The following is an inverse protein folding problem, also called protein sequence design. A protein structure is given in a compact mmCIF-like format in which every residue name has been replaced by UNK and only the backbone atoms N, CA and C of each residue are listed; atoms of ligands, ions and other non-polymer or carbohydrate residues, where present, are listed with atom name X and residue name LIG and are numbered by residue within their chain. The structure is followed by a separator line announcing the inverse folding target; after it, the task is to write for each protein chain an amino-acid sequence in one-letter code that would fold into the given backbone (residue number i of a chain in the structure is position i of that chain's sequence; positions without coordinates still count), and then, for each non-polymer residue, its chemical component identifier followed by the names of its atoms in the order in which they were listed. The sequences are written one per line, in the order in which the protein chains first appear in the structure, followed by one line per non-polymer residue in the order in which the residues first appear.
data_IF_934751266857
#
_entry.id   IF_934751266857
#
_cell.length_a   1.000
_cell.length_b   1.000
_cell.length_c   1.000
_cell.angle_alpha   90.00
_cell.angle_beta   90.00
_cell.angle_gamma   90.00
#
_symmetry.space_group_name_H-M   'P 1'
#
loop_
_entity.id
_entity.type
_entity.pdbx_description
1 polymer ?
#
# COMPACT_ATOMS: atom_id res chain seq x y z
N UNK A 1 4.94 2.16 28.18
CA UNK A 1 3.95 2.02 27.67
C UNK A 1 4.58 3.29 26.44
N UNK A 2 4.67 4.67 26.58
CA UNK A 2 5.01 5.79 25.61
C UNK A 2 6.98 4.96 25.24
N UNK A 3 7.30 4.99 26.72
CA UNK A 3 8.89 3.96 26.03
C UNK A 3 8.96 3.37 24.76
N UNK A 4 8.45 2.13 25.05
CA UNK A 4 8.32 1.26 24.16
C UNK A 4 7.59 1.48 22.57
N UNK A 5 6.50 2.82 23.09
CA UNK A 5 6.24 3.67 21.27
C UNK A 5 7.19 4.81 20.56
N UNK A 6 8.27 5.26 21.16
CA UNK A 6 9.17 5.72 21.03
C UNK A 6 10.62 4.90 20.22
N UNK A 7 10.56 4.03 21.03
CA UNK A 7 11.71 2.58 20.42
C UNK A 7 11.28 2.03 18.88
N UNK A 8 10.10 1.65 19.29
CA UNK A 8 9.34 1.00 18.21
C UNK A 8 9.00 2.25 17.04
N UNK A 9 8.98 3.49 16.90
CA UNK A 9 9.18 4.32 16.35
C UNK A 9 10.27 4.82 15.57
N UNK A 10 11.38 4.71 16.58
CA UNK A 10 12.98 4.56 16.02
C UNK A 10 13.33 3.62 14.78
N UNK A 11 13.24 2.50 15.68
CA UNK A 11 13.49 1.35 15.15
C UNK A 11 12.85 1.34 13.70
N UNK A 12 11.83 1.66 13.61
CA UNK A 12 10.70 2.13 11.90
C UNK A 12 11.25 3.11 11.40
N UNK A 13 12.08 4.32 12.06
CA UNK A 13 12.66 5.62 11.40
C UNK A 13 14.29 4.65 10.81
N UNK A 14 14.72 4.02 11.33
CA UNK A 14 16.22 3.47 11.54
C UNK A 14 16.08 2.26 9.77
N UNK A 15 15.06 1.07 10.20
CA UNK A 15 14.76 0.76 8.84
C UNK A 15 14.18 1.36 7.72
N UNK A 16 13.55 2.35 7.99
CA UNK A 16 13.20 2.88 6.57
C UNK A 16 14.45 3.58 6.17
N UNK A 17 14.91 4.39 6.80
CA UNK A 17 16.52 5.17 6.33
C UNK A 17 17.31 4.08 5.57
N UNK A 18 17.28 2.78 6.21
CA UNK A 18 18.41 1.48 6.05
C UNK A 18 17.48 1.01 4.57
N UNK A 19 16.47 0.66 4.27
CA UNK A 19 15.60 0.51 3.34
C UNK A 19 16.06 1.35 1.99
N UNK A 20 15.66 2.71 2.29
CA UNK A 20 15.50 4.03 0.96
C UNK A 20 16.89 4.24 1.09
N UNK A 21 17.87 3.93 1.61
CA UNK A 21 19.21 3.82 1.52
C UNK A 21 19.72 3.35 0.86
N UNK A 22 19.44 1.69 0.49
CA UNK A 22 19.84 0.97 -0.11
C UNK A 22 19.77 1.19 -1.38
N UNK A 23 18.43 2.25 -1.82
CA UNK A 23 18.15 2.42 -2.97
C UNK A 23 18.58 4.20 -3.37
N UNK A 24 19.09 4.77 -2.25
CA UNK A 24 19.90 6.19 -2.63
C UNK A 24 18.55 7.07 -2.51
N UNK A 25 18.31 6.85 -0.99
CA UNK A 25 17.51 8.08 -0.84
C UNK A 25 17.75 9.53 -0.92
N UNK A 26 17.29 10.13 -1.30
CA UNK A 26 17.57 12.02 -1.42
C UNK A 26 17.72 12.57 0.01
N UNK A 27 19.09 12.41 0.68
CA UNK A 27 19.16 12.88 1.88
C UNK A 27 20.66 13.69 1.83
N UNK A 28 20.50 14.57 2.38
CA UNK A 28 22.22 15.19 2.66
C UNK A 28 22.57 14.39 3.54
N UNK A 29 23.83 13.72 3.12
CA UNK A 29 24.54 14.11 4.45
C UNK A 29 25.35 14.43 5.34
N UNK A 30 24.76 14.36 6.67
CA UNK A 30 25.77 15.68 7.33
C UNK A 30 26.90 15.19 7.70
N UNK A 31 27.98 16.49 7.90
CA UNK A 31 29.67 15.77 8.05
C UNK A 31 29.52 14.65 9.26
N UNK A 32 28.70 14.67 9.87
CA UNK A 32 28.55 13.37 11.50
C UNK A 32 28.49 12.57 11.15
N UNK A 33 27.96 12.12 9.72
CA UNK A 33 27.37 10.75 9.75
C UNK A 33 26.15 10.18 9.63
N UNK A 34 25.40 11.56 10.59
CA UNK A 34 24.04 11.52 10.44
C UNK A 34 23.03 12.13 8.97
N UNK A 35 22.62 10.96 8.82
CA UNK A 35 21.17 11.24 7.88
C UNK A 35 20.21 12.16 8.15
N UNK A 36 19.84 13.38 7.98
CA UNK A 36 18.57 14.34 8.26
C UNK A 36 17.53 12.90 7.86
N UNK A 37 16.96 12.83 8.83
CA UNK A 37 15.42 11.72 9.18
C UNK A 37 14.24 12.47 9.29
N UNK A 38 14.25 14.04 9.51
CA UNK A 38 13.03 13.91 10.43
C UNK A 38 12.20 15.01 9.63
N UNK A 39 11.86 15.11 8.64
CA UNK A 39 10.92 15.45 7.35
C UNK A 39 10.44 14.62 6.65
N UNK A 40 11.26 13.32 6.11
CA UNK A 40 10.99 12.44 5.04
C UNK A 40 10.00 10.99 4.80
N UNK A 41 9.80 11.21 6.81
CA UNK A 41 9.44 10.19 7.41
C UNK A 41 8.13 10.09 8.54
N UNK A 42 7.67 11.41 8.28
CA UNK A 42 6.13 11.61 9.05
C UNK A 42 5.33 12.36 7.85
N UNK A 43 4.00 12.45 7.98
CA UNK A 43 3.02 12.39 7.66
C UNK A 43 2.87 13.80 6.58
N UNK A 44 2.78 14.52 5.64
CA UNK A 44 2.24 15.70 5.05
C UNK A 44 1.02 15.93 4.39
N UNK A 45 0.23 17.03 4.87
CA UNK A 45 -0.95 17.68 4.11
C UNK A 45 -0.10 18.50 2.49
N UNK A 46 0.64 18.33 2.05
CA UNK A 46 1.47 19.58 1.22
C UNK A 46 2.22 18.36 0.44
N UNK A 47 1.93 19.09 -1.12
CA UNK A 47 2.48 17.91 -2.24
C UNK A 47 4.38 17.76 -2.14
N UNK A 48 5.12 16.94 -2.76
CA UNK A 48 6.11 16.48 -2.17
C UNK A 48 7.00 17.46 -3.60
N UNK A 49 7.64 17.96 -3.86
CA UNK A 49 8.56 18.60 -4.83
C UNK A 49 9.66 17.30 -5.54
N UNK A 50 9.90 16.31 -4.95
CA UNK A 50 10.72 15.46 -5.54
C UNK A 50 10.20 14.29 -4.92
N UNK A 51 10.89 13.11 -5.39
CA UNK A 51 10.84 11.62 -5.18
C UNK A 51 11.73 11.07 -3.88
N UNK A 52 11.23 10.34 -2.46
CA UNK A 52 12.14 10.10 -1.48
C UNK A 52 13.22 9.25 -2.11
N UNK A 53 12.90 8.15 -3.14
CA UNK A 53 13.89 7.30 -3.98
C UNK A 53 14.76 8.37 -5.13
N UNK A 54 16.09 8.06 -4.77
CA UNK A 54 16.59 8.54 -6.42
C UNK A 54 15.90 7.92 -8.01
N UNK A 55 15.53 8.56 -8.57
CA UNK A 55 14.82 8.00 -9.56
C UNK A 55 15.38 8.83 -10.88
N UNK A 56 15.08 8.14 -12.24
CA UNK A 56 15.59 8.88 -13.41
C UNK A 56 14.67 10.16 -13.45
N UNK A 57 14.73 11.42 -13.73
CA UNK A 57 13.87 12.80 -14.29
C UNK A 57 12.64 12.06 -14.24
N UNK A 58 12.03 11.24 -15.48
CA UNK A 58 10.66 11.24 -16.06
C UNK A 58 9.70 10.14 -14.69
N UNK A 59 10.91 9.31 -13.88
CA UNK A 59 10.46 8.39 -13.01
C UNK A 59 9.81 9.71 -11.56
N UNK A 60 10.62 10.70 -11.49
CA UNK A 60 10.20 11.57 -10.36
C UNK A 60 9.40 12.30 -10.55
N UNK A 61 9.04 12.71 -11.98
CA UNK A 61 7.36 13.91 -12.13
C UNK A 61 6.55 12.39 -12.18
N UNK A 62 6.76 11.36 -12.22
CA UNK A 62 5.68 10.73 -11.96
C UNK A 62 5.09 10.27 -10.55
N UNK A 63 6.44 9.99 -9.56
CA UNK A 63 6.57 10.08 -8.20
C UNK A 63 5.73 11.09 -7.49
N UNK A 64 5.90 12.33 -7.86
CA UNK A 64 5.52 13.88 -7.85
C UNK A 64 3.69 13.55 -7.85
N UNK A 65 3.45 13.07 -8.81
CA UNK A 65 2.28 13.10 -9.54
C UNK A 65 1.19 11.93 -8.18
N UNK A 66 2.02 11.44 -8.45
CA UNK A 66 1.03 9.76 -7.49
C UNK A 66 1.14 10.12 -6.32
N UNK A 67 1.91 10.92 -5.83
CA UNK A 67 2.03 11.59 -3.98
C UNK A 67 0.88 12.82 -4.22
N UNK A 68 0.86 13.76 -4.95
CA UNK A 68 -0.36 14.36 -5.01
C UNK A 68 -1.55 13.73 -5.25
N UNK A 69 -1.79 12.29 -5.63
CA UNK A 69 -2.90 11.58 -5.94
C UNK A 69 -3.09 11.28 -4.64
N UNK A 70 -2.06 10.94 -3.87
CA UNK A 70 -2.36 9.99 -2.58
C UNK A 70 -3.34 11.12 -1.83
N UNK A 71 -2.40 12.26 -1.63
CA UNK A 71 -2.92 13.58 -1.28
C UNK A 71 -4.43 13.98 -1.22
N UNK A 72 -4.64 13.44 -2.51
CA UNK A 72 -6.19 13.62 -2.88
C UNK A 72 -6.99 12.61 -2.70
N UNK A 73 -6.42 11.35 -2.28
CA UNK A 73 -7.49 10.12 -1.77
C UNK A 73 -7.36 10.55 -0.55
N UNK A 74 -6.67 10.76 0.18
CA UNK A 74 -6.39 10.41 1.86
C UNK A 74 -6.82 11.64 2.67
N UNK A 75 -6.32 12.93 2.02
CA UNK A 75 -7.28 14.02 2.33
C UNK A 75 -8.52 14.80 2.51
N UNK A 76 -8.51 15.76 3.12
CA UNK A 76 -10.05 16.14 3.04
C UNK A 76 -11.48 14.70 3.08
N UNK A 77 -12.60 15.45 2.76
CA UNK A 77 -13.52 14.24 2.27
C UNK A 77 -13.79 13.09 1.73
N UNK A 78 -14.57 11.86 2.05
CA UNK A 78 -14.16 10.83 1.47
C UNK A 78 -14.84 11.25 -0.21
N UNK A 79 -14.40 10.58 -1.30
CA UNK A 79 -14.29 10.90 -2.94
C UNK A 79 -15.74 9.83 -2.89
N UNK A 80 -16.54 10.26 -3.79
CA UNK A 80 -17.45 9.39 -4.72
C UNK A 80 -16.66 8.25 -5.00
N UNK A 81 -17.25 6.85 -4.85
CA UNK A 81 -16.51 5.60 -5.06
C UNK A 81 -16.06 5.68 -6.80
N UNK A 82 -16.28 6.00 -7.48
CA UNK A 82 -15.96 5.76 -8.83
C UNK A 82 -14.54 6.79 -8.69
N UNK A 83 -14.79 8.30 -8.74
CA UNK A 83 -13.77 9.13 -8.32
C UNK A 83 -12.43 8.39 -7.64
N UNK A 84 -13.00 8.11 -6.17
CA UNK A 84 -11.56 7.08 -5.59
C UNK A 84 -11.20 5.85 -6.52
N UNK A 85 -11.69 5.41 -7.26
CA UNK A 85 -11.51 4.15 -8.38
C UNK A 85 -10.64 4.72 -8.89
N UNK A 86 -10.84 5.85 -10.21
CA UNK A 86 -10.30 6.70 -11.33
C UNK A 86 -8.74 6.93 -10.50
N UNK A 87 -9.03 7.36 -9.42
CA UNK A 87 -8.17 7.97 -9.09
C UNK A 87 -7.14 6.74 -8.43
N UNK A 88 -7.14 5.64 -8.01
CA UNK A 88 -6.32 4.70 -7.98
C UNK A 88 -5.86 3.98 -8.33
N UNK A 89 -6.53 3.70 -9.87
CA UNK A 89 -6.19 2.98 -10.91
C UNK A 89 -4.99 3.35 -11.69
N UNK A 90 -4.28 4.65 -12.02
CA UNK A 90 -3.22 4.69 -12.62
C UNK A 90 -2.18 4.77 -11.40
N UNK A 91 -2.08 4.94 -10.30
CA UNK A 91 -1.62 4.30 -9.43
C UNK A 91 -1.00 2.89 -9.13
N UNK A 92 -1.77 2.03 -9.08
CA UNK A 92 -2.00 0.57 -9.07
C UNK A 92 -1.24 0.00 -10.50
N UNK A 93 -1.82 1.04 -11.83
CA UNK A 93 -1.28 0.79 -13.08
C UNK A 93 0.41 1.06 -13.15
N UNK A 94 0.91 2.34 -12.56
CA UNK A 94 1.98 2.30 -12.70
C UNK A 94 3.12 1.46 -11.73
N UNK A 95 2.50 0.74 -10.21
CA UNK A 95 3.15 0.17 -9.68
C UNK A 95 3.59 -1.70 -10.35
N UNK A 96 2.19 -1.90 -11.33
CA UNK A 96 2.79 -3.38 -11.96
C UNK A 96 3.74 -3.25 -13.16
N UNK A 97 3.55 -1.87 -13.94
CA UNK A 97 4.43 -1.83 -14.93
C UNK A 97 5.97 -1.26 -15.04
N UNK A 98 6.07 -0.23 -13.52
CA UNK A 98 7.53 -0.02 -13.06
C UNK A 98 7.67 -0.26 -11.53
N UNK A 99 8.70 -0.90 -11.95
CA UNK A 99 9.39 -1.61 -10.20
C UNK A 99 9.72 -0.52 -9.44
N UNK A 100 10.17 0.62 -9.82
CA UNK A 100 10.88 2.09 -9.17
C UNK A 100 10.02 2.61 -8.71
N UNK A 101 8.68 2.74 -9.40
CA UNK A 101 7.59 3.52 -8.74
C UNK A 101 6.80 2.66 -8.01
N UNK A 102 6.73 1.89 -7.91
CA UNK A 102 5.95 0.62 -7.02
C UNK A 102 6.61 1.13 -5.36
N UNK A 103 8.04 0.96 -5.51
CA UNK A 103 8.61 0.96 -4.62
C UNK A 103 8.33 2.03 -3.48
N UNK A 104 8.92 3.34 -4.66
CA UNK A 104 8.32 4.70 -3.90
C UNK A 104 6.67 4.87 -3.73
N UNK A 105 5.78 4.04 -4.33
CA UNK A 105 4.52 4.37 -3.89
C UNK A 105 4.52 3.46 -2.89
N UNK A 106 4.88 3.10 -2.04
CA UNK A 106 5.11 1.64 -0.71
C UNK A 106 5.44 3.00 0.02
N UNK A 107 6.67 3.42 0.01
CA UNK A 107 7.35 4.84 0.62
C UNK A 107 6.47 5.87 0.97
N UNK A 108 5.81 6.40 -0.23
CA UNK A 108 5.21 7.29 -0.17
C UNK A 108 4.05 7.03 1.11
N UNK A 109 3.05 5.70 0.83
CA UNK A 109 1.91 5.46 1.57
C UNK A 109 2.58 4.99 3.22
N UNK A 110 3.66 4.78 3.23
CA UNK A 110 4.38 4.23 4.85
C UNK A 110 4.36 5.57 5.29
N UNK A 111 4.90 6.54 4.63
CA UNK A 111 5.20 8.56 5.16
C UNK A 111 3.73 8.98 5.30
N UNK A 112 2.63 8.61 4.46
CA UNK A 112 1.47 8.86 5.00
C UNK A 112 0.42 8.51 6.46
N UNK A 113 1.10 7.12 6.82
CA UNK A 113 0.62 6.45 7.66
C UNK A 113 1.41 6.95 8.69
N UNK A 114 2.16 6.98 9.05
CA UNK A 114 3.54 7.85 9.99
C UNK A 114 2.98 9.82 10.66
N UNK A 115 2.52 8.68 12.18
CA UNK A 115 2.02 10.49 12.51
C UNK A 115 1.15 11.13 12.26
N UNK A 116 -0.30 10.49 11.09
CA UNK A 116 -1.26 11.31 10.92
C UNK A 116 -1.76 11.56 11.97
N UNK A 117 -2.56 12.74 12.05
CA UNK A 117 -3.75 13.49 13.17
C UNK A 117 -4.31 12.94 13.03
N UNK A 118 -4.96 12.40 11.47
CA UNK A 118 -6.25 12.39 10.83
C UNK A 118 -6.57 10.70 10.89
N UNK A 119 -7.77 10.16 11.88
CA UNK A 119 -8.14 8.61 11.90
C UNK A 119 -8.27 8.26 10.54
N UNK A 120 -9.25 9.38 9.75
CA UNK A 120 -10.35 9.14 8.95
C UNK A 120 -8.94 9.17 7.65
N UNK A 121 -8.49 10.03 7.70
CA UNK A 121 -6.55 10.39 6.56
C UNK A 121 -6.19 8.91 6.74
N UNK A 122 -5.91 8.43 7.78
CA UNK A 122 -5.17 7.08 7.99
C UNK A 122 -5.61 6.21 7.46
N UNK A 123 -7.10 5.70 7.88
CA UNK A 123 -7.71 4.44 7.15
C UNK A 123 -7.81 4.67 5.94
N UNK A 124 -7.57 5.84 5.17
CA UNK A 124 -7.60 5.80 3.96
C UNK A 124 -6.41 5.36 3.40
N UNK A 125 -5.59 5.76 3.79
CA UNK A 125 -4.10 5.14 3.81
C UNK A 125 -3.95 3.91 3.79
N UNK A 126 -4.38 3.44 4.48
CA UNK A 126 -4.27 1.81 4.91
C UNK A 126 -5.05 0.99 3.68
N UNK A 127 -6.35 1.86 3.55
CA UNK A 127 -7.17 0.97 2.62
C UNK A 127 -6.11 1.03 1.13
N UNK A 128 -5.56 2.35 0.75
CA UNK A 128 -4.87 1.99 -0.02
C UNK A 128 -3.61 1.14 -0.28
N UNK A 129 -3.05 1.37 1.16
CA UNK A 129 -1.99 0.48 1.34
C UNK A 129 -2.35 -1.49 0.84
N UNK A 130 -3.62 -2.04 1.30
CA UNK A 130 -4.26 -2.88 1.04
C UNK A 130 -4.52 -3.25 -0.89
N UNK A 131 -4.83 -2.01 -1.13
CA UNK A 131 -4.91 -2.24 -2.92
C UNK A 131 -3.60 -2.53 -3.02
N UNK A 132 -2.63 -1.50 -2.83
CA UNK A 132 -1.17 -1.89 -3.54
C UNK A 132 -0.79 -3.49 -3.20
N UNK A 133 -0.43 -4.09 -1.99
CA UNK A 133 -0.27 -4.99 -1.48
C UNK A 133 -0.97 -6.41 -2.40
N UNK A 134 -1.96 -6.23 -2.55
CA UNK A 134 -3.05 -6.93 -3.41
C UNK A 134 -2.82 -7.45 -5.03
N UNK A 135 -2.04 -5.93 -5.11
CA UNK A 135 -1.39 -5.58 -6.75
C UNK A 135 -0.11 -6.01 -6.99
N UNK A 136 0.48 -5.74 -6.40
CA UNK A 136 2.28 -6.19 -6.34
C UNK A 136 2.39 -6.02 -5.23
N UNK A 137 4.07 -7.00 -5.12
CA UNK A 137 4.81 -6.99 -3.83
C UNK A 137 5.74 -5.85 -3.80
N UNK A 138 6.16 -5.28 -3.21
CA UNK A 138 7.50 -4.18 -2.90
C UNK A 138 8.59 -5.34 -3.61
N UNK A 139 10.04 -4.30 -3.70
CA UNK A 139 10.69 -4.93 -4.28
C UNK A 139 11.56 -6.24 -3.28
N UNK A 140 12.48 -7.06 -3.54
CA UNK A 140 13.09 -7.59 -2.65
C UNK A 140 14.05 -7.00 -1.56
N UNK A 141 14.57 -6.29 -1.83
CA UNK A 141 15.01 -4.79 -1.03
C UNK A 141 13.99 -4.58 0.14
N UNK A 142 12.67 -4.11 -0.56
CA UNK A 142 12.09 -3.26 0.40
C UNK A 142 10.95 -4.47 1.20
N UNK A 143 11.02 -5.17 0.61
CA UNK A 143 9.64 -6.48 1.03
C UNK A 143 10.20 -6.39 2.73
N UNK A 144 11.42 -6.59 3.41
CA UNK A 144 11.23 -6.93 4.82
C UNK A 144 11.04 -6.27 5.47
N UNK A 145 10.95 -4.89 5.31
CA UNK A 145 10.56 -3.53 5.73
C UNK A 145 9.53 -3.40 5.55
N UNK A 146 8.58 -3.51 4.70
CA UNK A 146 7.07 -3.26 4.32
C UNK A 146 6.51 -4.23 4.94
N UNK A 147 7.23 -5.71 4.70
CA UNK A 147 6.12 -6.79 5.53
C UNK A 147 5.95 -6.74 7.19
N UNK A 148 7.25 -5.97 7.62
CA UNK A 148 7.10 -6.08 9.39
C UNK A 148 6.35 -3.86 9.77
N UNK A 149 6.52 -4.02 8.70
CA UNK A 149 5.61 -2.66 9.23
C UNK A 149 4.17 -3.36 9.07
N UNK A 150 3.92 -3.65 8.05
CA UNK A 150 2.33 -4.51 7.79
C UNK A 150 2.39 -5.01 8.69
N UNK A 151 2.93 -6.06 9.54
CA UNK A 151 2.34 -6.99 10.43
C UNK A 151 2.66 -6.39 11.96
N UNK A 152 3.36 -5.01 11.61
CA UNK A 152 3.28 -4.83 13.57
C UNK A 152 2.25 -3.84 13.50
N UNK A 153 1.06 -2.83 11.95
CA UNK A 153 0.02 -2.46 12.01
C UNK A 153 -1.14 -3.40 12.01
N UNK A 154 -0.98 -4.56 12.21
CA UNK A 154 -2.20 -5.43 12.33
C UNK A 154 -1.92 -5.91 14.14
N UNK A 155 -0.41 -5.93 14.60
CA UNK A 155 -0.73 -6.24 15.80
C UNK A 155 -0.57 -4.66 17.03
N UNK A 156 -1.23 -3.84 16.46
CA UNK A 156 -1.11 -2.74 17.31
C UNK A 156 -2.41 -2.54 17.84
N UNK A 157 -2.29 -2.83 19.54
CA UNK A 157 -3.40 -2.40 19.93
C UNK A 157 -4.25 -0.84 19.54
N UNK A 158 -3.68 -0.29 19.85
CA UNK A 158 -3.55 1.49 19.98
C UNK A 158 -4.15 1.57 18.38
N UNK A 159 -4.13 0.93 17.32
CA UNK A 159 -4.43 1.35 15.91
C UNK A 159 -5.91 1.45 16.02
N UNK A 160 -6.88 2.43 15.56
CA UNK A 160 -7.92 2.23 15.15
C UNK A 160 -8.45 1.32 14.27
N UNK A 161 -9.79 0.71 14.63
CA UNK A 161 -10.17 -0.81 13.72
C UNK A 161 -10.22 -0.71 12.51
N UNK A 162 -10.54 0.39 11.85
CA UNK A 162 -10.61 0.43 10.50
C UNK A 162 -9.08 0.27 9.92
N UNK A 163 -8.28 0.82 10.69
CA UNK A 163 -6.47 0.98 10.10
C UNK A 163 -6.04 -0.96 10.36
N UNK A 164 -6.53 -1.68 11.39
CA UNK A 164 -6.63 -3.05 11.77
C UNK A 164 -6.96 -3.51 10.47
N UNK A 165 -8.01 -3.91 10.39
CA UNK A 165 -9.01 -4.15 9.27
C UNK A 165 -8.33 -4.32 7.73
N UNK A 166 -7.71 -2.67 7.75
CA UNK A 166 -7.09 -2.58 6.18
C UNK A 166 -5.71 -3.19 6.27
N UNK A 167 -4.78 -3.20 7.59
CA UNK A 167 -3.66 -4.14 7.69
C UNK A 167 -3.62 -5.25 7.79
N UNK A 168 -4.72 -5.77 7.85
CA UNK A 168 -5.23 -7.27 7.65
C UNK A 168 -5.18 -7.85 6.63
N UNK A 169 -5.77 -6.75 5.89
CA UNK A 169 -6.46 -7.24 4.02
C UNK A 169 -4.60 -6.68 3.29
N UNK A 170 -4.49 -5.81 3.95
CA UNK A 170 -2.64 -5.43 3.32
C UNK A 170 -1.92 -6.67 3.51
N UNK A 171 -1.43 -7.44 4.84
CA UNK A 171 -1.08 -8.84 5.04
C UNK A 171 -1.27 -9.88 4.33
N UNK A 172 -2.59 -9.75 4.54
CA UNK A 172 -2.94 -11.51 3.34
C UNK A 172 -2.80 -10.88 1.64
N UNK A 173 -3.01 -9.82 1.22
CA UNK A 173 -2.49 -9.36 0.06
C UNK A 173 -0.96 -9.69 -0.10
N UNK A 174 -0.25 -9.05 0.58
CA UNK A 174 1.36 -9.22 0.21
C UNK A 174 1.77 -10.51 0.29
N UNK A 175 1.31 -11.50 1.56
CA UNK A 175 1.58 -12.40 1.43
C UNK A 175 1.57 -13.04 0.07
N UNK A 176 0.36 -13.06 -0.32
CA UNK A 176 -0.18 -13.85 -1.96
C UNK A 176 0.57 -13.06 -2.69
N UNK A 177 1.03 -11.92 -2.84
CA UNK A 177 1.38 -11.12 -4.33
C UNK A 177 3.44 -11.47 -4.03
N UNK A 178 3.63 -11.49 -2.86
CA UNK A 178 5.20 -11.99 -2.58
C UNK A 178 5.40 -13.23 -2.90
N UNK A 179 4.31 -14.37 -2.49
CA UNK A 179 4.28 -15.70 -2.86
C UNK A 179 4.06 -16.10 -4.79
N UNK A 180 3.43 -15.27 -4.97
CA UNK A 180 2.90 -15.76 -6.85
C UNK A 180 3.30 -14.58 -7.74
N UNK A 181 4.10 -13.28 -7.00
CA UNK A 181 4.89 -12.38 -7.83
C UNK A 181 2.93 -11.20 -8.22
N UNK A 182 3.60 -9.89 -9.00
CA UNK A 182 2.36 -8.82 -8.88
C UNK A 182 1.41 -9.41 -9.84
N UNK A 183 0.26 -8.97 -9.77
CA UNK A 183 -0.68 -9.18 -10.36
C UNK A 183 -0.45 -9.00 -12.12
N UNK A 184 -0.75 -9.73 -13.12
CA UNK A 184 -0.88 -9.68 -14.58
C UNK A 184 -1.54 -8.72 -14.48
N UNK A 185 -2.81 -8.13 -14.96
CA UNK A 185 -3.52 -7.26 -14.89
C UNK A 185 -3.94 -5.80 -13.58
N UNK A 186 -3.23 -4.80 -13.84
CA UNK A 186 -4.50 -3.89 -12.77
C UNK A 186 -5.66 -4.39 -12.78
N UNK A 187 -5.50 -3.78 -10.98
CA UNK A 187 -7.65 -3.77 -10.88
C UNK A 187 -8.77 -3.25 -11.30
N UNK A 188 -9.80 -3.33 -11.96
CA UNK A 188 -10.50 -2.67 -12.90
C UNK A 188 -11.12 -1.83 -11.74
N UNK A 189 -11.78 -1.05 -11.91
CA UNK A 189 -12.51 0.62 -11.30
C UNK A 189 -13.83 -0.41 -10.49
N UNK A 190 -14.08 -1.54 -11.02
CA UNK A 190 -15.19 -2.26 -9.84
C UNK A 190 -14.74 -3.09 -9.11
N UNK A 191 -13.82 -3.65 -9.53
CA UNK A 191 -12.70 -4.03 -8.23
C UNK A 191 -12.37 -3.37 -6.89
N UNK A 192 -11.56 -2.18 -7.43
CA UNK A 192 -11.63 -1.27 -6.70
C UNK A 192 -12.47 -0.61 -5.76
N UNK A 193 -13.77 0.00 -6.71
CA UNK A 193 -14.97 0.60 -5.63
C UNK A 193 -15.18 -0.79 -4.70
N UNK A 194 -15.24 -1.94 -4.86
CA UNK A 194 -15.95 -3.21 -4.27
C UNK A 194 -14.34 -3.38 -2.94
N UNK A 195 -13.43 -3.07 -3.01
CA UNK A 195 -12.57 -2.63 -2.09
C UNK A 195 -11.96 -2.09 -1.24
N UNK A 196 -12.99 -0.45 -1.69
CA UNK A 196 -12.91 0.23 -0.63
C UNK A 196 -14.18 -0.18 0.34
N UNK A 197 -15.20 -0.25 -0.45
CA UNK A 197 -16.24 -0.71 0.04
C UNK A 197 -16.59 -1.99 1.19
N UNK A 198 -15.21 -2.63 1.22
CA UNK A 198 -15.03 -3.78 1.89
C UNK A 198 -15.85 -4.82 1.51
N UNK A 199 -16.35 -4.95 0.49
CA UNK A 199 -17.85 -6.02 -0.49
C UNK A 199 -16.56 -6.35 -1.30
N UNK A 200 -17.05 -8.19 -1.50
CA UNK A 200 -16.47 -9.02 -2.66
C UNK A 200 -17.08 -8.56 -3.52
N UNK A 201 -16.92 -9.74 -4.74
CA UNK A 201 -17.83 -9.13 -5.65
C UNK A 201 -18.06 -10.65 -6.28
N UNK A 202 -19.11 -11.05 -7.11
CA UNK A 202 -18.96 -12.31 -7.37
C UNK A 202 -19.47 -12.69 -8.99
N UNK A 203 -18.88 -14.04 -8.97
CA UNK A 203 -18.68 -14.34 -10.42
C UNK A 203 -19.36 -15.34 -10.72
N UNK A 204 -19.30 -15.94 -11.91
CA UNK A 204 -20.34 -17.10 -11.77
C UNK A 204 -19.35 -18.37 -12.74
N UNK A 205 -18.94 -19.57 -11.80
CA UNK A 205 -18.35 -20.61 -12.32
C UNK A 205 -19.07 -21.52 -13.05
N UNK A 206 -19.24 -22.24 -14.33
CA UNK A 206 -20.35 -22.61 -14.82
C UNK A 206 -19.53 -24.55 -14.96
N UNK A 207 -20.21 -25.18 -14.68
CA UNK A 207 -19.89 -26.69 -14.40
C UNK A 207 -19.88 -27.70 -15.97
N UNK A 208 -19.32 -29.08 -16.26
CA UNK A 208 -19.72 -29.71 -17.42
C UNK A 208 -21.00 -30.21 -17.60
N UNK A 209 -22.08 -30.39 -16.38
CA UNK A 209 -23.20 -30.78 -16.20
C UNK A 209 -24.34 -29.32 -16.61
N UNK A 210 -23.96 -28.27 -17.34
CA UNK A 210 -25.02 -27.57 -17.31
C UNK A 210 -25.21 -26.40 -16.11
N UNK A 211 -24.63 -26.82 -14.75
CA UNK A 211 -24.83 -26.36 -14.06
C UNK A 211 -24.20 -25.10 -13.58
N UNK A 212 -24.46 -24.08 -12.76
CA UNK A 212 -23.58 -23.28 -12.44
C UNK A 212 -23.22 -22.74 -10.62
N UNK A 213 -22.31 -22.40 -10.24
CA UNK A 213 -22.25 -21.41 -8.84
C UNK A 213 -21.42 -20.57 -9.00
N UNK A 214 -22.33 -19.44 -7.87
CA UNK A 214 -21.86 -17.99 -7.60
C UNK A 214 -20.84 -18.17 -6.73
N UNK A 215 -19.47 -17.68 -7.11
CA UNK A 215 -18.81 -17.54 -6.56
C UNK A 215 -18.25 -16.10 -5.66
N UNK A 216 -18.17 -15.92 -4.23
CA UNK A 216 -17.46 -14.54 -4.02
C UNK A 216 -16.17 -14.55 -4.10
N UNK A 217 -15.80 -13.26 -4.42
CA UNK A 217 -14.35 -13.41 -4.83
C UNK A 217 -13.68 -11.72 -4.48
N UNK A 218 -12.92 -11.30 -4.21
CA UNK A 218 -11.97 -9.55 -3.79
C UNK A 218 -10.84 -9.91 -4.40
N UNK A 219 -10.08 -8.91 -4.14
CA UNK A 219 -8.46 -8.40 -5.01
C UNK A 219 -7.49 -9.42 -4.83
N UNK A 220 -7.40 -10.23 -3.52
CA UNK A 220 -6.42 -11.06 -2.63
C UNK A 220 -6.86 -12.50 -2.81
N UNK A 221 -8.29 -12.87 -3.69
CA UNK A 221 -8.44 -13.93 -3.42
C UNK A 221 -7.75 -15.15 -4.84
N UNK A 222 -7.61 -16.11 -4.38
CA UNK A 222 -6.61 -17.09 -5.41
C UNK A 222 -7.42 -18.08 -6.19
N UNK A 223 -7.01 -18.79 -7.32
CA UNK A 223 -7.56 -20.05 -8.11
C UNK A 223 -7.35 -21.00 -7.25
N UNK A 224 -6.72 -21.27 -6.33
CA UNK A 224 -6.63 -22.23 -5.08
C UNK A 224 -7.40 -22.02 -4.35
N UNK A 225 -7.85 -20.83 -3.67
CA UNK A 225 -9.32 -20.82 -2.88
C UNK A 225 -10.44 -20.60 -3.45
N UNK A 226 -10.98 -20.21 -4.60
CA UNK A 226 -11.72 -20.27 -5.62
C UNK A 226 -12.07 -21.79 -5.76
N UNK A 227 -11.17 -22.64 -6.36
CA UNK A 227 -11.43 -23.83 -6.50
C UNK A 227 -11.76 -24.86 -5.40
N UNK A 228 -10.95 -24.59 -4.09
CA UNK A 228 -11.76 -25.10 -3.30
C UNK A 228 -12.89 -25.04 -2.67
N UNK A 229 -13.67 -23.46 -2.90
CA UNK A 229 -15.12 -23.13 -2.46
C UNK A 229 -15.69 -24.55 -3.39
N UNK A 230 -15.54 -24.38 -4.65
CA UNK A 230 -16.51 -25.16 -5.86
C UNK A 230 -16.29 -26.57 -5.27
N UNK A 231 -15.30 -27.12 -4.60
CA UNK A 231 -14.89 -28.52 -4.86
C UNK A 231 -15.61 -29.17 -3.09
N UNK A 232 -16.14 -28.40 -1.93
CA UNK A 232 -16.45 -28.08 -0.96
C UNK A 232 -18.41 -28.63 -0.84
#
# INVERSE_FOLDING_TARGET
PLLMQTVAQRFQLDAFAKAAGKRGLLGRKRADGSVTLPVMAAHQAVDLPLSLLKLSSENTNRAVKNFAMILKYCEGKPLPPADAAALCQPMLKAAVKRPELRDELFLHLVKQSRGNPSEDSLARVWVLMSLLCCTAPPSRELAPFVSAFVQQSVNDPAAPPAVQAAASVAFEGLRNTVKHGARRTTPSQEQIVAHVAARKLNTISFFLDETFEELPYGLCTTIAEASKFVAS
#
